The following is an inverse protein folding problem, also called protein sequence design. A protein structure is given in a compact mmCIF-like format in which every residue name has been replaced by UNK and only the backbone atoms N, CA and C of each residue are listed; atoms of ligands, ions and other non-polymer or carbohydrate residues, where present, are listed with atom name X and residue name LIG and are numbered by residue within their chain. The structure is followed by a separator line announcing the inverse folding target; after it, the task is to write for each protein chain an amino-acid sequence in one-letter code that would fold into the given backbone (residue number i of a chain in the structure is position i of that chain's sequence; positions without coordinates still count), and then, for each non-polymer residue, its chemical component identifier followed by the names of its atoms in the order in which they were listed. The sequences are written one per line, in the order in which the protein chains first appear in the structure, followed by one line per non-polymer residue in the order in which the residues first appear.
data_IF_557905543718
#
_entry.id   IF_557905543718
#
_cell.length_a   1.000
_cell.length_b   1.000
_cell.length_c   1.000
_cell.angle_alpha   90.00
_cell.angle_beta   90.00
_cell.angle_gamma   90.00
#
_symmetry.space_group_name_H-M   'P 1'
#
loop_
_entity.id
_entity.type
_entity.pdbx_description
1 polymer ?
#
# COMPACT_ATOMS: atom_id res chain seq x y z
N UNK A 1 3.17 -32.88 7.26
CA UNK A 1 3.03 -32.49 8.19
C UNK A 1 3.94 -31.12 8.32
N UNK A 2 3.76 -29.49 8.13
CA UNK A 2 4.52 -28.42 7.47
C UNK A 2 4.26 -28.03 8.94
N UNK A 3 5.59 -28.07 9.77
CA UNK A 3 5.94 -27.43 10.98
C UNK A 3 5.42 -26.10 10.82
N UNK A 4 5.61 -25.55 9.53
CA UNK A 4 5.91 -23.96 9.48
C UNK A 4 4.52 -23.69 8.93
N UNK A 5 3.72 -22.56 9.90
CA UNK A 5 2.59 -21.86 8.96
C UNK A 5 3.21 -21.62 7.67
N UNK A 6 1.92 -21.42 7.00
CA UNK A 6 2.37 -20.48 5.73
C UNK A 6 1.80 -19.06 6.05
N UNK A 7 2.81 -17.97 5.46
CA UNK A 7 2.30 -16.94 5.72
C UNK A 7 2.29 -16.54 3.99
N UNK A 8 1.26 -15.25 3.93
CA UNK A 8 0.73 -14.63 3.05
C UNK A 8 2.45 -13.63 3.30
N UNK A 9 3.38 -12.99 2.07
CA UNK A 9 4.09 -11.93 1.59
C UNK A 9 4.76 -11.88 0.59
N UNK A 10 4.69 -10.22 0.25
CA UNK A 10 5.62 -10.39 -0.73
C UNK A 10 6.97 -11.06 -0.91
N UNK A 11 7.07 -11.85 -2.21
CA UNK A 11 8.47 -12.15 -1.94
C UNK A 11 9.87 -11.38 -2.26
N UNK A 12 11.17 -11.82 -1.58
CA UNK A 12 12.27 -11.54 -1.20
C UNK A 12 12.22 -10.65 -2.46
N UNK A 13 12.51 -11.27 -3.71
CA UNK A 13 13.23 -10.55 -4.67
C UNK A 13 12.30 -9.25 -5.23
N UNK A 14 11.17 -10.35 -4.94
CA UNK A 14 9.67 -8.97 -5.33
C UNK A 14 9.65 -7.56 -4.62
N UNK A 15 9.83 -7.68 -3.65
CA UNK A 15 10.12 -6.17 -2.47
C UNK A 15 11.14 -5.88 -2.90
N UNK A 16 12.55 -6.02 -3.44
CA UNK A 16 13.79 -5.59 -3.96
C UNK A 16 13.58 -4.96 -5.15
N UNK A 17 12.90 -5.82 -6.47
CA UNK A 17 12.66 -5.35 -7.36
C UNK A 17 11.61 -4.28 -7.61
N UNK A 18 10.75 -4.18 -6.29
CA UNK A 18 9.56 -3.58 -6.71
C UNK A 18 9.61 -2.00 -5.75
N UNK A 19 10.65 -2.05 -4.72
CA UNK A 19 10.45 -0.98 -3.73
C UNK A 19 12.45 -0.55 -3.87
N UNK A 20 13.24 -0.32 -4.22
CA UNK A 20 14.11 -0.07 -4.10
C UNK A 20 15.58 -0.02 -6.04
N UNK A 21 15.13 -1.06 -6.62
CA UNK A 21 15.60 -1.10 -8.04
C UNK A 21 15.67 -2.37 -8.51
N UNK A 22 16.73 -2.39 -9.60
CA UNK A 22 16.61 -3.68 -10.52
C UNK A 22 17.68 -4.71 -10.57
N UNK A 23 17.26 -5.63 -10.50
CA UNK A 23 18.56 -6.97 -10.23
C UNK A 23 19.27 -7.16 -11.79
N UNK A 24 20.59 -6.84 -11.32
CA UNK A 24 20.97 -7.17 -12.92
C UNK A 24 21.86 -8.59 -12.60
N UNK A 25 22.50 -9.40 -13.32
CA UNK A 25 21.57 -9.10 -15.33
C UNK A 25 19.99 -9.52 -14.86
N UNK A 26 19.17 -8.78 -16.03
CA UNK A 26 18.02 -9.32 -16.20
C UNK A 26 17.40 -10.78 -16.06
N UNK A 27 16.06 -11.37 -15.34
CA UNK A 27 15.85 -12.61 -14.50
C UNK A 27 17.01 -13.36 -13.45
N UNK A 28 17.63 -12.36 -12.97
CA UNK A 28 18.29 -12.74 -11.81
C UNK A 28 17.46 -12.29 -10.67
N UNK A 29 17.98 -13.03 -9.08
CA UNK A 29 17.27 -12.93 -7.94
C UNK A 29 18.66 -12.27 -6.59
N UNK A 30 18.31 -11.97 -5.92
CA UNK A 30 18.88 -11.38 -4.79
C UNK A 30 19.90 -12.15 -4.52
N UNK A 31 19.88 -13.95 -4.78
CA UNK A 31 21.48 -14.43 -4.65
C UNK A 31 22.06 -14.64 -5.91
N UNK A 32 21.73 -13.92 -7.37
CA UNK A 32 22.05 -14.41 -8.44
C UNK A 32 22.63 -12.71 -9.16
N UNK A 33 22.20 -12.24 -8.67
CA UNK A 33 22.29 -10.86 -9.47
C UNK A 33 22.69 -9.93 -8.35
N UNK A 34 23.13 -8.63 -8.88
CA UNK A 34 23.45 -7.58 -8.33
C UNK A 34 22.31 -6.29 -8.23
N UNK A 35 21.86 -5.59 -6.75
CA UNK A 35 20.91 -4.80 -6.91
C UNK A 35 21.44 -3.71 -7.45
N UNK A 36 21.23 -2.62 -8.39
CA UNK A 36 20.84 -1.33 -8.52
C UNK A 36 20.59 -0.51 -8.28
N UNK A 37 20.14 0.63 -7.74
CA UNK A 37 18.87 1.03 -6.80
C UNK A 37 18.26 1.82 -8.00
N UNK A 38 16.89 2.74 -7.62
CA UNK A 38 16.49 3.29 -8.37
C UNK A 38 16.83 4.66 -8.74
N UNK A 39 17.12 5.27 -9.80
CA UNK A 39 17.94 6.85 -9.56
C UNK A 39 19.66 6.39 -9.57
N UNK A 40 19.98 5.00 -9.85
CA UNK A 40 21.71 5.17 -10.19
C UNK A 40 21.86 5.20 -11.66
N UNK A 41 22.52 6.22 -11.91
CA UNK A 41 23.53 6.01 -13.48
C UNK A 41 23.67 4.44 -14.41
N UNK A 42 23.91 3.65 -13.42
CA UNK A 42 23.91 2.37 -13.84
C UNK A 42 22.47 1.30 -14.09
N UNK A 43 21.14 2.29 -13.33
CA UNK A 43 20.07 1.30 -13.32
C UNK A 43 19.61 1.07 -14.61
N UNK A 44 19.06 0.11 -14.71
CA UNK A 44 18.60 -0.29 -16.67
C UNK A 44 17.63 0.66 -17.08
N UNK A 45 16.95 1.39 -15.99
CA UNK A 45 15.78 2.25 -16.31
C UNK A 45 15.84 3.41 -15.54
N UNK A 46 16.94 4.08 -15.51
CA UNK A 46 17.45 5.15 -14.96
C UNK A 46 16.35 6.81 -14.54
N UNK A 47 14.97 6.72 -15.73
CA UNK A 47 14.43 7.16 -16.31
C UNK A 47 13.28 7.11 -16.21
N UNK A 48 12.39 6.54 -16.47
CA UNK A 48 11.01 6.03 -16.85
C UNK A 48 10.33 6.62 -16.97
N UNK A 49 10.32 8.02 -16.68
CA UNK A 49 9.32 9.37 -16.46
C UNK A 49 9.94 10.52 -16.43
N UNK A 50 9.69 11.54 -16.66
CA UNK A 50 9.75 13.35 -16.65
C UNK A 50 10.77 13.81 -15.34
N UNK A 51 10.56 12.23 -14.37
CA UNK A 51 11.20 13.15 -13.13
C UNK A 51 12.42 12.44 -13.07
N UNK A 52 13.21 13.20 -12.51
CA UNK A 52 14.96 13.33 -11.85
C UNK A 52 14.77 12.20 -10.49
N UNK A 53 14.50 10.79 -10.64
CA UNK A 53 14.38 10.16 -9.35
C UNK A 53 15.97 10.23 -8.53
N UNK A 54 15.45 9.98 -7.10
CA UNK A 54 16.46 10.10 -6.49
C UNK A 54 16.62 8.87 -6.13
N UNK A 55 17.83 8.01 -5.21
CA UNK A 55 17.91 6.82 -4.48
C UNK A 55 16.82 6.71 -4.14
N UNK A 56 16.43 5.70 -3.10
CA UNK A 56 15.50 5.19 -2.16
C UNK A 56 16.07 5.74 -0.98
N UNK A 57 14.64 6.59 -0.16
CA UNK A 57 15.07 7.34 1.31
C UNK A 57 15.05 6.46 2.28
N UNK A 58 14.94 5.25 2.38
CA UNK A 58 14.66 4.00 3.41
C UNK A 58 15.76 4.11 4.09
N UNK A 59 15.44 4.68 5.25
CA UNK A 59 16.93 4.49 6.19
C UNK A 59 17.62 3.32 6.58
N UNK A 60 18.68 2.88 5.26
CA UNK A 60 19.39 1.53 5.70
C UNK A 60 20.56 1.50 6.44
N UNK A 61 20.87 2.58 7.19
CA UNK A 61 22.05 3.07 7.77
C UNK A 61 21.66 2.57 9.08
N UNK A 62 20.50 2.01 9.93
CA UNK A 62 20.43 1.38 11.14
C UNK A 62 20.41 -0.40 10.82
N UNK A 63 21.42 -0.43 10.50
CA UNK A 63 21.67 -1.98 9.87
C UNK A 63 22.02 -2.83 11.12
N UNK A 64 21.71 -3.68 11.80
CA UNK A 64 22.01 -5.04 12.70
C UNK A 64 23.49 -5.54 12.20
N UNK A 65 24.38 -5.69 12.92
CA UNK A 65 25.57 -6.05 12.87
C UNK A 65 25.80 -7.37 12.56
N UNK A 66 25.09 -7.96 13.49
CA UNK A 66 24.64 -9.66 13.62
C UNK A 66 24.16 -10.08 12.15
N UNK A 67 23.13 -9.61 11.58
CA UNK A 67 22.40 -9.80 10.03
C UNK A 67 23.21 -9.46 8.81
N UNK A 68 24.50 -8.34 9.68
CA UNK A 68 25.32 -7.82 7.96
C UNK A 68 26.08 -8.91 8.08
N UNK A 69 27.00 -8.86 9.11
CA UNK A 69 27.51 -10.93 9.65
C UNK A 69 27.40 -11.81 9.06
N UNK A 70 25.82 -11.59 8.79
CA UNK A 70 25.23 -13.37 8.65
C UNK A 70 25.33 -14.31 10.14
N UNK A 71 25.22 -13.93 11.33
CA UNK A 71 25.09 -14.76 12.20
C UNK A 71 24.39 -15.60 11.99
N UNK A 72 24.80 -17.15 12.09
CA UNK A 72 23.67 -17.74 11.92
C UNK A 72 23.01 -18.47 10.88
N UNK A 73 23.33 -17.59 9.76
CA UNK A 73 22.46 -17.71 8.58
C UNK A 73 22.60 -19.16 7.97
N UNK A 74 21.12 -19.29 7.50
CA UNK A 74 21.09 -21.35 7.07
C UNK A 74 21.16 -21.34 5.09
N UNK A 75 21.47 -19.96 4.96
CA UNK A 75 21.66 -19.83 3.11
C UNK A 75 22.87 -19.34 2.77
N UNK A 76 22.96 -19.49 1.45
CA UNK A 76 24.36 -18.74 0.99
C UNK A 76 24.48 -16.96 0.79
N UNK A 77 25.27 -16.46 0.95
CA UNK A 77 25.52 -14.93 0.91
C UNK A 77 24.85 -14.15 -0.58
N UNK A 78 23.77 -13.78 -0.58
CA UNK A 78 23.61 -12.86 -1.53
C UNK A 78 24.43 -12.18 -2.43
N UNK A 79 24.53 -11.83 -3.56
CA UNK A 79 25.41 -11.42 -4.64
C UNK A 79 25.32 -9.99 -4.65
N UNK A 80 26.67 -9.04 -4.52
CA UNK A 80 26.51 -7.64 -4.56
C UNK A 80 25.46 -6.67 -3.49
N UNK A 81 25.50 -5.27 -3.44
CA UNK A 81 25.31 -4.69 -2.73
C UNK A 81 24.59 -5.01 -1.12
N UNK A 82 26.02 -5.57 -0.65
CA UNK A 82 25.51 -6.41 0.62
C UNK A 82 24.70 -5.50 1.60
N UNK A 83 24.97 -3.84 1.88
CA UNK A 83 23.85 -3.04 2.48
C UNK A 83 22.63 -3.14 2.14
N UNK A 84 22.04 -3.59 0.90
CA UNK A 84 20.90 -3.32 0.78
C UNK A 84 20.42 -4.48 1.12
N UNK A 85 21.22 -5.93 0.32
CA UNK A 85 20.12 -6.91 0.87
C UNK A 85 21.13 -7.56 2.11
N UNK A 86 21.44 -6.42 3.19
CA UNK A 86 21.98 -7.04 4.56
C UNK A 86 20.40 -7.33 5.35
N UNK A 87 19.63 -8.34 4.88
CA UNK A 87 18.34 -8.43 4.86
C UNK A 87 17.08 -7.86 5.59
N UNK A 88 17.33 -6.17 6.20
CA UNK A 88 16.88 -5.19 6.87
C UNK A 88 15.05 -4.81 6.10
N UNK A 89 15.11 -5.60 4.96
CA UNK A 89 13.62 -5.32 4.27
C UNK A 89 12.72 -6.12 5.13
N UNK A 90 13.17 -7.39 6.31
CA UNK A 90 12.18 -8.01 6.70
C UNK A 90 11.65 -7.33 7.94
N UNK A 91 12.30 -5.73 8.31
CA UNK A 91 11.87 -5.05 9.05
C UNK A 91 10.43 -4.35 8.53
N UNK A 92 10.33 -4.48 7.57
CA UNK A 92 9.11 -3.66 6.49
C UNK A 92 7.74 -4.96 5.80
N UNK A 93 8.43 -6.20 6.51
CA UNK A 93 7.65 -7.38 6.15
C UNK A 93 6.32 -7.59 7.20
N UNK A 94 5.30 -7.56 6.30
CA UNK A 94 3.99 -7.44 7.62
C UNK A 94 3.25 -9.17 7.43
N UNK A 95 3.95 -10.31 7.99
CA UNK A 95 3.17 -11.34 7.36
C UNK A 95 2.12 -11.01 7.83
N UNK A 96 1.15 -12.09 6.75
CA UNK A 96 -0.36 -12.12 6.85
C UNK A 96 -0.36 -13.81 7.18
N UNK A 97 -1.19 -13.86 8.72
CA UNK A 97 -1.30 -15.06 9.10
C UNK A 97 -2.75 -15.30 8.58
N UNK A 98 -3.57 -14.74 8.26
CA UNK A 98 -5.00 -15.05 7.50
C UNK A 98 -5.16 -15.73 6.66
N UNK A 99 -4.07 -15.83 5.57
CA UNK A 99 -4.19 -17.14 4.93
C UNK A 99 -4.31 -18.13 5.15
N UNK A 100 -4.12 -18.67 6.66
CA UNK A 100 -4.29 -19.93 7.20
C UNK A 100 -5.72 -20.22 7.46
N UNK A 101 -6.79 -18.83 7.46
CA UNK A 101 -8.43 -19.24 7.85
C UNK A 101 -8.95 -19.53 6.52
N UNK A 102 -10.09 -19.75 7.01
CA UNK A 102 -11.11 -19.70 5.58
C UNK A 102 -11.32 -18.83 5.45
N UNK A 103 -11.68 -18.25 3.89
CA UNK A 103 -12.54 -17.35 2.98
C UNK A 103 -13.80 -17.17 3.10
N UNK A 104 -14.40 -16.14 2.71
CA UNK A 104 -15.31 -15.97 2.63
C UNK A 104 -16.48 -15.70 1.36
N UNK A 105 -17.97 -15.62 1.28
CA UNK A 105 -18.74 -15.11 -0.58
C UNK A 105 -19.32 -14.26 -0.05
N UNK A 106 -19.21 -13.04 -1.13
CA UNK A 106 -20.03 -11.97 -1.51
C UNK A 106 -20.55 -12.01 -2.80
N UNK A 107 -22.16 -12.13 -2.81
CA UNK A 107 -22.55 -11.86 -4.31
C UNK A 107 -22.05 -10.97 -4.47
N UNK A 108 -22.42 -9.40 -4.25
CA UNK A 108 -21.97 -8.50 -4.93
C UNK A 108 -20.68 -8.17 -5.10
N UNK A 109 -19.73 -9.29 -5.12
CA UNK A 109 -18.05 -8.65 -4.99
C UNK A 109 -17.66 -9.19 -6.22
N UNK A 110 -16.90 -8.52 -6.95
CA UNK A 110 -16.16 -9.30 -8.09
C UNK A 110 -14.43 -9.48 -7.89
N UNK A 111 -13.96 -10.72 -7.61
CA UNK A 111 -14.89 -11.93 -7.65
C UNK A 111 -15.29 -12.06 -6.19
N UNK A 112 -16.25 -13.40 -6.78
CA UNK A 112 -17.53 -13.10 -5.59
C UNK A 112 -17.00 -13.76 -3.85
N UNK A 113 -16.28 -14.98 -4.45
CA UNK A 113 -14.84 -15.75 -3.67
C UNK A 113 -14.28 -14.69 -2.93
N UNK A 114 -14.37 -14.58 -1.77
CA UNK A 114 -13.05 -13.44 -1.12
C UNK A 114 -12.27 -14.36 -0.77
N UNK A 115 -10.42 -14.14 -0.77
CA UNK A 115 -9.68 -14.77 0.16
C UNK A 115 -10.08 -14.23 1.89
N UNK A 116 -9.30 -15.10 2.71
CA UNK A 116 -9.66 -14.77 3.86
C UNK A 116 -9.09 -13.87 4.87
N UNK A 117 -7.94 -12.52 3.94
CA UNK A 117 -7.38 -11.34 4.47
C UNK A 117 -8.72 -10.44 3.79
N UNK A 118 -9.49 -10.93 2.86
CA UNK A 118 -10.63 -9.71 2.79
C UNK A 118 -12.10 -10.01 3.50
N UNK A 119 -12.12 -11.64 4.61
CA UNK A 119 -13.05 -11.82 5.27
C UNK A 119 -12.65 -11.31 6.67
N UNK A 120 -11.98 -11.45 7.20
CA UNK A 120 -11.60 -11.42 8.52
C UNK A 120 -11.39 -9.76 9.10
N UNK A 121 -9.59 -8.99 8.48
CA UNK A 121 -9.57 -7.90 8.90
C UNK A 121 -10.32 -7.09 8.52
N UNK A 122 -11.17 -6.89 7.35
CA UNK A 122 -12.48 -6.06 6.86
C UNK A 122 -13.27 -5.98 8.35
N UNK A 123 -13.65 -7.58 8.33
CA UNK A 123 -15.01 -7.49 9.70
C UNK A 123 -14.47 -6.90 11.07
N UNK A 124 -13.38 -6.71 11.57
CA UNK A 124 -12.92 -6.35 12.29
C UNK A 124 -12.69 -4.87 12.28
N UNK A 125 -12.40 -4.56 11.16
CA UNK A 125 -12.30 -3.41 11.07
C UNK A 125 -13.57 -2.29 11.09
N UNK A 126 -14.55 -3.24 10.30
CA UNK A 126 -15.94 -2.23 10.95
C UNK A 126 -16.50 -2.55 11.83
N UNK A 127 -16.15 -3.24 13.24
CA UNK A 127 -16.24 -3.54 14.67
C UNK A 127 -15.68 -2.22 15.31
N UNK A 128 -14.47 -2.41 14.94
CA UNK A 128 -13.57 -1.25 15.36
C UNK A 128 -14.23 -0.28 15.14
N UNK A 129 -13.99 0.67 13.87
CA UNK A 129 -15.10 1.64 13.37
C UNK A 129 -16.33 1.87 14.27
N UNK A 130 -17.11 1.40 14.30
CA UNK A 130 -18.34 1.28 15.02
C UNK A 130 -18.33 0.89 16.35
N UNK A 131 -17.35 0.38 17.08
CA UNK A 131 -16.86 0.82 18.62
C UNK A 131 -16.48 2.05 19.04
N UNK A 132 -15.48 2.69 17.87
CA UNK A 132 -15.71 4.40 17.61
C UNK A 132 -16.28 5.31 17.72
N UNK A 133 -17.25 4.78 17.51
CA UNK A 133 -18.36 6.01 16.82
C UNK A 133 -17.98 6.93 16.07
N UNK A 134 -16.80 6.28 14.99
CA UNK A 134 -16.71 6.33 13.51
C UNK A 134 -14.93 6.75 13.13
N UNK A 135 -14.46 6.91 12.25
CA UNK A 135 -12.64 6.69 12.17
C UNK A 135 -12.77 7.37 10.58
N UNK A 136 -11.59 7.97 10.40
CA UNK A 136 -10.98 7.96 9.55
C UNK A 136 -9.78 6.57 9.35
N UNK A 137 -10.05 6.11 7.97
CA UNK A 137 -9.50 4.65 8.04
C UNK A 137 -8.07 4.77 6.87
N UNK A 138 -6.74 4.50 7.22
CA UNK A 138 -5.83 5.19 6.42
C UNK A 138 -5.33 3.32 5.91
N UNK A 139 -5.51 3.04 5.25
CA UNK A 139 -5.02 1.38 4.66
C UNK A 139 -3.31 1.64 3.41
N UNK A 140 -2.67 0.28 3.85
CA UNK A 140 -1.20 0.61 3.02
C UNK A 140 -1.65 -0.81 2.52
N UNK A 141 -0.93 -0.84 0.91
CA UNK A 141 -0.87 -2.05 0.67
C UNK A 141 -1.84 -3.22 0.55
N UNK A 142 -1.38 -4.53 0.86
CA UNK A 142 -2.58 -5.44 0.33
C UNK A 142 -3.55 -5.12 1.22
N UNK A 143 -3.80 -4.30 2.25
CA UNK A 143 -4.83 -3.67 3.65
C UNK A 143 -5.46 -2.58 2.64
N UNK A 144 -4.97 -2.06 1.56
CA UNK A 144 -6.14 -1.19 0.40
C UNK A 144 -7.65 -1.79 0.25
N UNK A 145 -7.37 -2.94 -0.71
CA UNK A 145 -8.70 -4.19 -0.37
C UNK A 145 -9.25 -3.88 0.54
N UNK A 146 -8.67 -4.39 1.85
CA UNK A 146 -9.77 -4.54 2.61
C UNK A 146 -10.40 -3.52 3.65
N UNK A 147 -10.08 -1.93 3.19
CA UNK A 147 -10.94 -0.98 3.65
C UNK A 147 -12.58 -0.68 2.95
N UNK A 148 -11.71 -1.27 1.46
CA UNK A 148 -12.76 -1.22 0.59
C UNK A 148 -13.75 -2.45 1.39
N UNK A 149 -13.36 -3.38 1.70
CA UNK A 149 -14.16 -4.55 2.05
C UNK A 149 -14.92 -4.18 3.52
N UNK A 150 -14.07 -2.88 4.00
CA UNK A 150 -14.80 -2.86 5.74
C UNK A 150 -15.85 -2.09 5.13
N UNK A 151 -15.61 -1.11 4.17
CA UNK A 151 -16.76 0.03 3.90
C UNK A 151 -18.21 -0.46 3.70
N UNK A 152 -17.96 -1.71 2.46
CA UNK A 152 -18.88 -2.76 2.35
C UNK A 152 -19.75 -2.86 3.63
N UNK A 153 -19.23 -3.55 4.21
CA UNK A 153 -19.43 -4.28 5.59
C UNK A 153 -20.07 -2.99 6.49
N UNK A 154 -19.55 -1.88 6.87
CA UNK A 154 -20.94 -0.59 6.80
C UNK A 154 -21.41 -0.59 6.77
N UNK A 155 -21.76 -0.48 5.54
CA UNK A 155 -22.86 0.08 4.38
C UNK A 155 -23.92 -1.25 4.46
N UNK A 156 -24.03 -2.83 4.40
CA UNK A 156 -24.47 -3.43 4.80
C UNK A 156 -25.44 -3.97 6.39
N UNK A 157 -24.42 -2.99 7.45
CA UNK A 157 -24.76 -2.90 8.48
C UNK A 157 -25.48 -1.91 8.75
N UNK A 158 -25.95 -0.63 8.32
CA UNK A 158 -26.55 0.62 7.50
C UNK A 158 -25.38 1.36 8.37
N UNK A 159 -24.56 1.49 8.67
CA UNK A 159 -23.06 1.82 9.56
C UNK A 159 -22.47 3.07 8.44
N UNK A 160 -22.63 3.34 7.59
CA UNK A 160 -21.64 3.54 6.41
C UNK A 160 -21.15 5.37 7.05
N UNK A 161 -22.16 5.73 7.62
CA UNK A 161 -21.67 7.35 7.96
C UNK A 161 -20.57 7.51 9.63
N UNK A 162 -20.00 6.14 9.68
CA UNK A 162 -19.23 5.65 10.71
C UNK A 162 -17.82 5.86 9.89
N UNK A 163 -17.81 5.89 8.68
CA UNK A 163 -16.55 6.01 8.26
C UNK A 163 -16.87 7.60 7.52
N UNK A 164 -15.28 8.06 8.35
CA UNK A 164 -15.23 9.18 7.80
C UNK A 164 -14.30 10.22 6.70
N UNK A 165 -13.46 9.26 6.71
CA UNK A 165 -12.96 8.75 5.19
C UNK A 165 -11.74 7.78 5.19
N UNK A 166 -11.55 7.26 3.64
CA UNK A 166 -10.54 6.55 3.08
C UNK A 166 -9.54 7.03 2.82
N UNK A 167 -8.36 6.32 3.29
CA UNK A 167 -7.09 6.91 2.94
C UNK A 167 -6.45 5.54 2.27
N UNK A 168 -5.74 5.45 0.88
CA UNK A 168 -5.24 4.14 0.34
C UNK A 168 -4.19 4.60 -0.01
N UNK A 169 -3.04 3.84 0.76
CA UNK A 169 -1.99 4.22 0.23
C UNK A 169 -0.93 3.15 -0.34
N UNK A 170 -0.75 3.11 -1.55
CA UNK A 170 -0.19 2.25 -2.67
C UNK A 170 -1.42 0.86 -2.60
N UNK A 171 -1.95 1.05 -2.31
CA UNK A 171 -3.61 -0.06 -2.07
C UNK A 171 -4.38 0.05 -3.19
N UNK A 172 -5.08 -1.08 -3.48
CA UNK A 172 -6.08 -1.97 -4.70
C UNK A 172 -7.03 -0.58 -4.26
N UNK A 173 -7.71 0.08 -5.33
CA UNK A 173 -8.59 0.92 -5.39
C UNK A 173 -10.45 0.24 -6.16
N UNK A 174 -10.08 -0.92 -6.31
CA UNK A 174 -11.19 -1.48 -7.13
C UNK A 174 -12.89 -1.31 -6.36
N UNK A 175 -13.71 -0.68 -6.38
CA UNK A 175 -14.75 -0.85 -6.03
C UNK A 175 -15.56 -2.05 -6.08
N UNK A 176 -15.49 -2.64 -7.52
CA UNK A 176 -16.43 -3.77 -7.73
C UNK A 176 -15.63 -4.91 -6.76
N UNK A 177 -14.30 -4.78 -6.72
CA UNK A 177 -14.18 -5.83 -5.68
C UNK A 177 -14.85 -6.20 -4.54
N UNK A 178 -15.53 -4.64 -4.14
CA UNK A 178 -15.84 -5.36 -2.71
C UNK A 178 -16.80 -5.11 -2.88
N UNK A 179 -17.47 -5.01 -4.05
CA UNK A 179 -19.39 -4.70 -4.23
C UNK A 179 -19.92 -3.29 -3.51
N UNK A 180 -18.72 -2.22 -4.13
CA UNK A 180 -18.98 -1.04 -4.13
C UNK A 180 -19.36 -0.05 -5.56
N UNK A 181 -19.87 0.96 -5.02
CA UNK A 181 -19.70 2.20 -6.19
C UNK A 181 -19.43 3.39 -5.95
N UNK A 182 -19.17 4.03 -6.91
CA UNK A 182 -18.97 5.29 -6.50
C UNK A 182 -20.28 6.24 -5.32
N UNK A 183 -21.23 5.77 -5.26
CA UNK A 183 -22.35 6.10 -4.98
C UNK A 183 -22.20 6.23 -3.00
N UNK A 184 -21.82 4.76 -3.06
CA UNK A 184 -21.35 4.49 -1.43
C UNK A 184 -19.94 5.55 -1.24
N UNK A 185 -19.64 6.93 -1.73
CA UNK A 185 -18.75 7.28 -1.35
C UNK A 185 -19.44 8.61 -1.50
N UNK A 186 -20.39 9.48 -1.73
CA UNK A 186 -21.24 10.40 -1.62
C UNK A 186 -20.81 11.36 -0.76
N UNK A 187 -20.62 10.96 0.29
CA UNK A 187 -20.69 11.78 1.47
C UNK A 187 -19.07 11.16 2.56
N UNK A 188 -18.28 9.97 1.44
CA UNK A 188 -17.12 10.12 2.46
C UNK A 188 -16.05 10.41 1.61
N UNK A 189 -15.14 11.71 1.95
CA UNK A 189 -13.84 11.89 1.23
C UNK A 189 -12.94 10.55 0.83
N UNK A 190 -12.54 10.24 -0.07
CA UNK A 190 -11.51 9.76 -0.63
C UNK A 190 -10.39 9.84 -1.14
N UNK A 191 -9.30 9.59 -0.53
CA UNK A 191 -7.55 9.46 -0.99
C UNK A 191 -6.76 8.56 -1.43
N UNK A 192 -6.57 8.33 -2.54
CA UNK A 192 -5.50 7.19 -2.60
C UNK A 192 -3.94 8.05 -3.06
N UNK A 193 -2.91 7.60 -2.56
CA UNK A 193 -1.80 8.05 -2.16
C UNK A 193 -0.86 6.90 -2.97
N UNK A 194 0.09 7.74 -4.03
CA UNK A 194 1.25 7.04 -4.34
C UNK A 194 2.54 7.28 -3.93
N UNK A 195 3.75 6.63 -4.10
CA UNK A 195 4.91 6.77 -4.08
C UNK A 195 5.74 7.27 -5.03
N UNK A 196 7.09 7.16 -5.57
CA UNK A 196 8.48 7.98 -6.51
C UNK A 196 8.04 6.98 -7.86
N UNK A 197 8.70 5.39 -7.70
CA UNK A 197 8.96 4.35 -8.76
C UNK A 197 8.08 3.84 -9.24
N UNK A 198 6.83 4.29 -8.68
CA UNK A 198 5.64 3.48 -9.42
C UNK A 198 4.04 4.20 -10.86
N UNK A 199 3.91 3.25 -11.23
CA UNK A 199 3.31 3.83 -12.53
C UNK A 199 1.60 4.08 -11.70
N UNK A 200 1.13 5.45 -12.79
CA UNK A 200 -0.07 5.57 -12.08
C UNK A 200 -1.12 4.81 -12.20
N UNK A 201 -1.78 4.39 -11.30
CA UNK A 201 -2.73 3.27 -10.83
C UNK A 201 -3.94 3.24 -11.55
N UNK A 202 -4.27 3.36 -12.83
CA UNK A 202 -5.22 3.45 -13.24
C UNK A 202 -7.15 2.95 -12.49
N UNK A 203 -6.93 1.88 -12.06
CA UNK A 203 -7.82 1.63 -11.03
C UNK A 203 -8.40 2.56 -9.55
N UNK A 204 -6.98 3.34 -9.48
CA UNK A 204 -7.24 4.57 -8.73
C UNK A 204 -7.54 5.64 -9.02
N UNK A 205 -7.00 6.09 -10.06
CA UNK A 205 -7.84 7.18 -11.26
C UNK A 205 -9.51 7.06 -11.64
N UNK A 206 -9.60 5.93 -11.72
CA UNK A 206 -11.19 5.54 -12.43
C UNK A 206 -11.87 5.86 -11.12
N UNK A 207 -11.58 5.02 -9.95
CA UNK A 207 -12.70 5.26 -8.69
C UNK A 207 -12.39 6.91 -8.04
N UNK A 208 -10.79 7.34 -8.21
CA UNK A 208 -11.33 9.26 -7.72
C UNK A 208 -12.36 9.72 -8.76
N UNK A 209 -11.92 9.50 -10.11
CA UNK A 209 -12.98 10.58 -11.14
C UNK A 209 -14.66 9.99 -11.12
N UNK A 210 -14.57 8.89 -10.76
CA UNK A 210 -16.05 8.03 -10.74
C UNK A 210 -16.73 8.92 -9.10
N UNK A 211 -16.06 9.17 -8.73
CA UNK A 211 -16.52 10.04 -7.21
C UNK A 211 -16.48 10.83 -7.42
N UNK A 212 -15.58 12.10 -8.14
CA UNK A 212 -15.54 13.35 -8.61
C UNK A 212 -16.78 13.92 -9.35
N UNK A 213 -17.09 12.61 -10.39
CA UNK A 213 -18.31 13.01 -11.07
C UNK A 213 -19.33 13.04 -10.32
N UNK A 214 -19.92 11.87 -9.70
CA UNK A 214 -21.09 11.95 -8.85
C UNK A 214 -20.69 13.29 -8.13
N UNK A 215 -19.65 13.80 -7.36
CA UNK A 215 -20.02 15.28 -6.80
C UNK A 215 -19.62 15.92 -7.56
N UNK A 216 -19.54 16.54 -9.07
CA UNK A 216 -19.80 17.33 -10.43
C UNK A 216 -21.26 17.13 -10.49
N UNK A 217 -21.80 16.36 -10.48
CA UNK A 217 -23.44 15.91 -10.83
C UNK A 217 -24.33 16.27 -9.19
N UNK A 218 -23.80 16.69 -8.79
CA UNK A 218 -24.65 17.29 -7.38
C UNK A 218 -24.83 16.09 -6.49
N UNK A 219 -24.29 14.65 -6.73
CA UNK A 219 -25.47 13.52 -6.08
C UNK A 219 -24.73 13.25 -4.87
N UNK A 220 -23.12 14.38 -5.20
CA UNK A 220 -22.35 13.75 -3.46
C UNK A 220 -21.89 15.21 -3.13
N UNK A 221 -20.85 15.40 -2.06
CA UNK A 221 -20.37 16.52 -1.82
C UNK A 221 -18.67 16.05 -1.28
N UNK A 222 -18.63 14.75 -0.99
CA UNK A 222 -17.27 14.20 -1.01
C UNK A 222 -16.02 14.48 -2.01
N UNK A 223 -14.74 15.01 -2.09
CA UNK A 223 -13.27 15.30 -2.56
C UNK A 223 -12.84 13.57 -2.32
N UNK A 224 -12.84 13.46 -3.74
CA UNK A 224 -11.68 12.71 -4.12
C UNK A 224 -10.50 13.05 -4.53
N UNK A 225 -9.08 12.50 -3.92
CA UNK A 225 -7.91 12.91 -4.80
C UNK A 225 -6.67 11.67 -5.46
N UNK A 226 -6.33 11.61 -6.55
CA UNK A 226 -5.20 10.77 -6.42
C UNK A 226 -4.09 11.60 -6.51
N UNK A 227 -3.15 11.49 -5.41
CA UNK A 227 -2.01 11.85 -5.17
C UNK A 227 -0.60 11.11 -5.79
N UNK A 228 0.02 12.19 -6.17
CA UNK A 228 1.93 11.28 -6.31
C UNK A 228 3.09 12.39 -6.01
N UNK A 229 3.54 11.35 -4.98
CA UNK A 229 4.44 12.15 -4.10
C UNK A 229 5.83 12.63 -5.41
N UNK A 230 5.97 12.58 -6.60
CA UNK A 230 6.89 12.31 -7.26
C UNK A 230 6.45 13.82 -7.98
N UNK A 231 5.02 14.06 -8.38
CA UNK A 231 4.23 15.15 -8.70
C UNK A 231 4.53 16.22 -8.04
N UNK A 232 4.55 16.13 -6.56
CA UNK A 232 4.78 17.18 -5.27
C UNK A 232 6.37 17.37 -5.28
N UNK A 233 7.01 16.94 -6.26
CA UNK A 233 9.01 16.66 -5.26
C UNK A 233 9.04 16.20 -4.16
N UNK A 234 8.46 15.40 -3.93
CA UNK A 234 8.58 14.53 -2.80
C UNK A 234 9.12 13.45 -3.26
N UNK A 235 10.87 13.12 -3.74
CA UNK A 235 11.13 12.00 -4.51
C UNK A 235 11.66 11.01 -3.76
N UNK A 236 12.31 10.00 -3.60
CA UNK A 236 13.09 9.04 -3.12
C UNK A 236 11.89 7.93 -2.22
N UNK A 237 10.71 8.10 -2.20
CA UNK A 237 10.11 7.25 -1.81
C UNK A 237 9.45 6.61 -1.92
N UNK A 238 9.98 5.45 -0.88
CA UNK A 238 9.88 4.28 -1.38
C UNK A 238 8.15 3.12 -0.49
N UNK A 239 7.13 1.88 -1.01
CA UNK A 239 6.41 1.33 -0.91
C UNK A 239 5.92 2.11 0.88
N UNK A 240 7.44 1.15 1.12
CA UNK A 240 6.84 1.43 3.01
C UNK A 240 7.37 3.13 3.25
N UNK A 241 6.65 3.80 2.93
CA UNK A 241 7.03 5.54 3.01
C UNK A 241 6.52 5.80 4.31
N UNK A 242 5.65 5.10 5.08
CA UNK A 242 5.60 6.09 6.40
C UNK A 242 7.16 5.69 7.16
N UNK A 243 7.94 4.75 6.69
CA UNK A 243 9.21 4.23 7.28
C UNK A 243 10.34 5.35 6.39
N UNK A 244 9.80 5.45 5.55
CA UNK A 244 11.41 6.25 4.80
C UNK A 244 11.47 8.20 5.24
N UNK A 245 12.91 8.47 4.96
CA UNK A 245 13.14 9.69 6.01
C UNK A 245 12.15 11.10 5.35
N UNK A 246 11.86 10.76 5.09
CA UNK A 246 10.48 11.52 4.51
C UNK A 246 9.04 11.21 5.13
N UNK A 247 8.85 10.65 5.76
CA UNK A 247 7.79 10.04 6.72
C UNK A 247 7.11 11.33 7.05
N UNK A 248 7.42 12.28 8.03
CA UNK A 248 6.63 13.21 8.36
C UNK A 248 6.17 14.45 7.44
N UNK A 249 7.24 14.48 6.68
CA UNK A 249 6.69 15.12 5.43
C UNK A 249 5.62 14.52 4.78
N UNK A 250 5.52 13.48 4.79
CA UNK A 250 4.24 12.64 3.88
C UNK A 250 3.28 12.54 4.80
N UNK A 251 3.54 12.61 6.32
CA UNK A 251 2.10 12.74 7.04
C UNK A 251 1.61 14.38 6.80
N UNK A 252 2.31 15.28 6.76
CA UNK A 252 1.84 16.32 6.78
C UNK A 252 0.66 16.76 5.63
N UNK A 253 1.56 15.89 4.36
CA UNK A 253 0.44 15.79 3.00
C UNK A 253 -0.91 15.41 3.45
N UNK A 254 -0.89 13.84 4.08
CA UNK A 254 -2.15 13.56 4.27
C UNK A 254 -2.98 14.16 5.61
N UNK A 255 -2.31 15.14 6.55
CA UNK A 255 -3.32 15.77 7.67
C UNK A 255 -3.66 16.91 6.85
N UNK A 256 -2.87 17.15 6.34
CA UNK A 256 -3.48 18.37 5.31
C UNK A 256 -4.36 18.28 4.48
N UNK A 257 -4.59 17.05 3.79
CA UNK A 257 -5.68 16.58 2.92
C UNK A 257 -6.85 16.17 3.93
N UNK A 258 -6.30 15.70 4.98
CA UNK A 258 -7.94 15.36 5.86
C UNK A 258 -8.39 16.62 6.50
N UNK A 259 -7.55 17.57 6.54
CA UNK A 259 -7.85 18.73 7.84
C UNK A 259 -8.76 20.16 6.56
N UNK A 260 -8.49 19.62 5.17
CA UNK A 260 -9.53 20.50 4.06
C UNK A 260 -11.00 19.61 3.95
N UNK A 261 -10.81 18.24 3.74
CA UNK A 261 -11.80 17.51 3.46
C UNK A 261 -12.72 16.38 4.02
N UNK A 262 -11.94 16.17 5.24
CA UNK A 262 -12.94 15.82 6.35
C UNK A 262 -13.64 16.36 7.45
N UNK A 263 -15.02 16.20 7.44
CA UNK A 263 -15.48 17.24 8.62
C UNK A 263 -15.23 16.89 9.88
N UNK A 264 -14.96 17.46 10.55
CA UNK A 264 -14.61 17.82 11.76
C UNK A 264 -16.39 17.51 12.92
N UNK A 265 -16.96 16.05 13.59
CA UNK A 265 -17.83 16.13 13.87
C UNK A 265 -17.78 15.69 15.03
#
# INVERSE_FOLDING_TARGET
MDLLPSFGRITDNGAWTAWYGHLVPANSTILTGTLVPHGDPADPNPSPDAYQHVRPLFPLDTVDAGVVSRTGAIGPQPAGSNQYYALEYYKQLVPNAEVTLPGSTCSTCDPMTLTPANTWTPQNLAALVEKLGGAIVATHSQSGIMGHHMTRILKERGQLGLLKGLITLEGSCSLPNSGLTAADFDNIPYLALKGDYTPTSMVCQDTVSAINARRAGKQGTAKADYLKLDDMGILGVTHMMMLDTKNLEIADVLLDWVNKNVKRR
#
